data_IF_203950766808
#
_entry.id   IF_203950766808
#
_cell.length_a   1.000
_cell.length_b   1.000
_cell.length_c   1.000
_cell.angle_alpha   90.00
_cell.angle_beta   90.00
_cell.angle_gamma   90.00
#
_symmetry.space_group_name_H-M   'P 1'
#
loop_
_entity.id
_entity.type
_entity.pdbx_description
1 polymer ?
#
# COMPACT_ATOMS: atom_id res chain seq x y z
N UNK A 1 -7.53 -0.07 -1.25
CA UNK A 1 -6.28 0.83 -1.19
C UNK A 1 -6.53 1.75 -0.33
N UNK A 2 -5.34 2.52 0.64
CA UNK A 2 -5.76 3.49 1.31
C UNK A 2 -4.50 4.52 1.32
N UNK A 3 -4.81 5.76 1.85
CA UNK A 3 -3.89 6.52 1.19
C UNK A 3 -3.49 6.62 3.48
N UNK A 4 -1.93 7.12 3.72
CA UNK A 4 -1.83 7.32 5.50
C UNK A 4 -1.07 8.80 5.17
N UNK A 5 -1.47 9.14 6.56
CA UNK A 5 -0.60 10.26 6.79
C UNK A 5 1.33 9.95 6.75
N UNK A 6 2.06 10.57 6.56
CA UNK A 6 3.33 10.66 6.74
C UNK A 6 3.58 10.56 8.27
N UNK A 7 4.93 9.73 8.93
CA UNK A 7 4.95 9.45 10.27
C UNK A 7 5.57 10.31 10.74
N UNK A 8 4.88 11.81 10.99
CA UNK A 8 5.09 12.84 11.96
C UNK A 8 5.40 12.88 13.36
N UNK A 9 6.30 14.36 13.42
CA UNK A 9 7.11 14.23 15.18
C UNK A 9 8.34 13.55 14.83
N UNK A 10 9.55 14.29 15.93
CA UNK A 10 10.84 14.20 15.97
C UNK A 10 10.83 12.89 16.23
N UNK A 11 10.57 11.98 16.88
CA UNK A 11 10.59 10.23 17.10
C UNK A 11 11.09 9.55 16.19
N UNK A 12 10.10 10.02 14.64
CA UNK A 12 10.44 9.73 13.27
C UNK A 12 11.12 10.14 12.27
N UNK A 13 12.00 11.05 13.29
CA UNK A 13 12.57 11.87 11.80
C UNK A 13 13.98 10.85 11.82
N UNK A 14 14.09 10.70 10.42
CA UNK A 14 15.62 9.79 9.81
C UNK A 14 16.63 10.17 10.85
N UNK A 15 16.84 10.66 11.11
CA UNK A 15 18.37 10.73 12.63
C UNK A 15 17.66 10.39 13.69
N UNK A 16 16.53 10.13 14.36
CA UNK A 16 16.12 9.97 15.49
C UNK A 16 15.95 8.44 15.33
N UNK A 17 15.32 8.12 14.60
CA UNK A 17 14.85 6.66 14.14
C UNK A 17 16.68 5.60 14.13
N UNK A 18 17.26 6.12 13.31
CA UNK A 18 18.51 5.61 13.01
C UNK A 18 19.32 5.71 14.26
N UNK A 19 19.60 6.94 14.87
CA UNK A 19 20.27 6.54 16.28
C UNK A 19 19.49 5.84 17.25
N UNK A 20 18.43 5.54 17.59
CA UNK A 20 17.81 4.61 18.53
C UNK A 20 18.32 3.20 17.92
N UNK A 21 18.53 2.86 16.79
CA UNK A 21 18.95 1.73 16.08
C UNK A 21 20.32 1.65 16.18
N UNK A 22 21.06 2.74 16.13
CA UNK A 22 22.73 2.44 16.45
C UNK A 22 22.82 2.26 17.87
N UNK A 23 22.48 3.23 18.64
CA UNK A 23 22.16 2.89 20.41
C UNK A 23 22.78 1.10 20.75
N UNK A 24 21.98 0.45 20.12
CA UNK A 24 21.40 -0.96 20.41
C UNK A 24 22.92 -1.62 20.06
N UNK A 25 23.75 -0.94 18.76
CA UNK A 25 24.96 -2.26 18.07
C UNK A 25 25.53 -2.33 19.34
N UNK A 26 25.87 -3.50 19.68
CA UNK A 26 27.00 -3.78 20.83
C UNK A 26 28.42 -3.85 20.41
N UNK A 27 28.80 -3.64 18.78
CA UNK A 27 29.92 -3.72 18.59
C UNK A 27 30.66 -2.38 18.86
N UNK A 28 31.37 -1.59 19.53
CA UNK A 28 31.89 -0.43 19.35
C UNK A 28 32.48 0.47 18.11
N UNK A 29 33.09 -0.52 17.52
CA UNK A 29 33.85 0.03 16.52
C UNK A 29 32.75 0.10 14.98
N UNK A 30 31.89 -0.88 15.16
CA UNK A 30 30.33 -1.24 14.16
C UNK A 30 29.64 0.56 14.30
N UNK A 31 29.30 0.66 16.18
CA UNK A 31 28.86 1.52 16.32
C UNK A 31 29.19 2.89 15.61
N UNK A 32 30.48 3.33 15.89
CA UNK A 32 31.57 4.08 15.43
C UNK A 32 31.16 4.60 14.19
N UNK A 33 31.31 3.78 13.61
CA UNK A 33 31.02 3.69 11.82
C UNK A 33 30.16 4.01 11.41
N UNK A 34 28.22 3.95 12.06
CA UNK A 34 27.39 3.85 11.61
C UNK A 34 27.27 5.75 12.28
N UNK A 35 27.48 6.08 13.81
CA UNK A 35 27.59 7.19 13.84
C UNK A 35 28.47 7.96 12.92
N UNK A 36 29.61 7.73 12.46
CA UNK A 36 30.17 8.87 11.28
C UNK A 36 29.29 8.98 10.13
N UNK A 37 28.40 7.72 9.93
CA UNK A 37 27.70 8.09 8.16
C UNK A 37 26.07 8.62 8.86
N UNK A 38 25.77 9.28 9.78
CA UNK A 38 24.78 10.06 10.49
C UNK A 38 24.14 11.29 9.36
N UNK A 39 25.42 11.65 8.18
CA UNK A 39 24.71 12.97 7.98
C UNK A 39 24.58 12.30 6.63
N UNK A 40 24.96 11.28 5.92
CA UNK A 40 24.38 10.67 4.82
C UNK A 40 23.45 9.89 4.70
N UNK A 41 23.15 9.28 5.86
CA UNK A 41 21.36 8.88 6.28
C UNK A 41 20.83 9.86 6.09
N UNK A 42 20.95 11.39 6.47
CA UNK A 42 19.73 12.15 6.53
C UNK A 42 19.78 12.91 5.19
N UNK A 43 21.03 12.59 4.55
CA UNK A 43 21.16 13.41 3.29
C UNK A 43 20.16 12.44 2.26
N UNK A 44 20.29 11.28 2.62
CA UNK A 44 19.38 10.10 1.65
C UNK A 44 17.95 10.55 2.21
N UNK A 45 17.92 10.69 2.99
CA UNK A 45 16.31 10.54 3.88
C UNK A 45 15.69 11.30 3.09
N UNK A 46 16.35 13.20 3.02
CA UNK A 46 15.87 14.35 2.34
C UNK A 46 15.81 14.19 0.81
N UNK A 47 16.54 13.00 0.17
CA UNK A 47 16.70 12.84 -1.10
C UNK A 47 15.55 12.21 -1.25
N UNK A 48 15.35 10.94 -0.51
CA UNK A 48 14.17 10.41 -0.53
C UNK A 48 12.65 11.12 -0.71
N UNK A 49 12.68 11.85 0.48
CA UNK A 49 10.72 12.86 0.30
C UNK A 49 10.87 13.65 -0.42
N UNK A 50 11.70 14.42 -1.17
CA UNK A 50 12.23 15.32 -1.98
C UNK A 50 11.40 14.46 -3.18
N UNK A 51 12.43 13.49 -3.38
CA UNK A 51 11.87 12.68 -5.04
C UNK A 51 10.13 12.07 -4.66
N UNK A 52 10.03 12.20 -3.39
CA UNK A 52 8.61 11.30 -2.98
C UNK A 52 7.78 12.14 -3.32
N UNK A 53 7.88 13.59 -2.98
CA UNK A 53 6.96 14.90 -3.25
C UNK A 53 6.72 15.17 -4.54
N UNK A 54 7.77 14.63 -5.23
CA UNK A 54 7.88 15.44 -7.13
C UNK A 54 7.27 13.61 -7.63
N UNK A 55 7.24 13.16 -7.16
CA UNK A 55 6.82 11.20 -7.91
C UNK A 55 8.29 10.80 -9.12
N UNK A 56 9.04 11.08 -8.81
CA UNK A 56 10.43 11.03 -9.00
C UNK A 56 11.33 9.58 -8.15
N UNK A 57 10.80 9.17 -7.64
CA UNK A 57 11.35 8.24 -6.58
C UNK A 57 12.79 6.93 -7.45
N UNK A 58 12.14 6.87 -8.34
CA UNK A 58 12.70 5.78 -9.94
C UNK A 58 13.81 6.46 -9.99
N UNK A 59 14.10 7.72 -9.61
CA UNK A 59 15.65 8.39 -10.45
C UNK A 59 16.52 8.60 -9.55
N UNK A 60 16.05 7.70 -8.22
CA UNK A 60 17.04 7.44 -7.12
C UNK A 60 18.01 6.47 -7.19
N UNK A 61 19.59 6.57 -7.42
CA UNK A 61 20.43 5.35 -7.96
C UNK A 61 20.36 4.22 -6.68
N UNK A 62 20.14 3.36 -7.47
CA UNK A 62 20.45 1.92 -6.30
C UNK A 62 21.60 2.09 -6.13
N UNK A 63 21.99 1.49 -4.65
CA UNK A 63 23.14 0.26 -5.02
C UNK A 63 23.10 -0.96 -4.79
N UNK A 64 24.08 -1.17 -5.93
CA UNK A 64 23.35 -2.49 -6.40
C UNK A 64 24.93 -3.54 -6.40
N UNK A 65 26.04 -2.87 -6.24
CA UNK A 65 27.42 -3.34 -5.80
C UNK A 65 27.05 -4.76 -4.82
N UNK A 66 27.97 -5.52 -4.25
CA UNK A 66 28.19 -6.80 -3.50
C UNK A 66 27.54 -6.52 -2.11
N UNK A 67 26.74 -7.11 -1.51
CA UNK A 67 26.41 -6.97 -0.43
C UNK A 67 27.71 -6.99 1.02
N UNK A 68 28.75 -7.35 0.66
CA UNK A 68 29.61 -7.95 1.74
C UNK A 68 30.39 -6.70 1.52
N UNK A 69 30.40 -5.90 0.46
CA UNK A 69 31.69 -5.09 0.65
C UNK A 69 31.74 -3.98 0.98
N UNK A 70 32.63 -3.20 1.32
CA UNK A 70 32.82 -1.63 2.47
C UNK A 70 31.97 -0.53 1.43
N UNK A 71 30.89 -0.39 1.78
CA UNK A 71 30.38 0.77 1.16
C UNK A 71 30.40 2.27 1.66
N UNK A 72 30.06 2.17 2.67
CA UNK A 72 29.83 3.80 3.52
C UNK A 72 31.20 3.53 4.98
N UNK A 73 31.80 4.97 5.36
CA UNK A 73 32.73 4.36 6.57
C UNK A 73 32.73 3.08 7.00
N UNK A 74 33.40 1.94 6.18
CA UNK A 74 34.05 0.35 6.44
C UNK A 74 32.62 -0.13 6.43
N UNK A 75 30.99 0.00 7.06
CA UNK A 75 30.03 -0.59 6.90
C UNK A 75 29.93 -1.08 5.29
N UNK A 76 28.90 -2.49 5.33
CA UNK A 76 28.88 -2.80 3.96
C UNK A 76 27.21 -3.10 4.11
N UNK A 77 26.69 -3.26 2.90
CA UNK A 77 24.72 -2.98 3.21
C UNK A 77 24.30 -3.82 4.03
N UNK A 78 25.30 -5.49 3.95
CA UNK A 78 24.71 -6.01 5.06
C UNK A 78 24.57 -5.64 6.46
N UNK A 79 25.16 -4.28 6.87
CA UNK A 79 25.27 -4.34 8.18
C UNK A 79 24.09 -3.26 8.28
N UNK A 80 23.50 -2.51 7.22
CA UNK A 80 22.63 -1.99 7.53
C UNK A 80 21.34 -2.41 6.85
N UNK A 81 21.66 -3.86 6.41
CA UNK A 81 19.84 -4.64 6.54
C UNK A 81 19.53 -5.12 7.96
N UNK A 82 21.02 -5.57 8.58
CA UNK A 82 20.93 -5.88 9.87
C UNK A 82 20.43 -4.62 10.88
N UNK A 83 20.75 -3.54 10.54
CA UNK A 83 20.54 -2.33 11.43
C UNK A 83 18.60 -2.50 11.26
N UNK A 84 18.12 -2.78 10.57
CA UNK A 84 16.70 -3.26 10.63
C UNK A 84 16.13 -4.37 11.19
N UNK A 85 16.75 -5.35 10.67
CA UNK A 85 16.43 -6.82 11.07
C UNK A 85 16.75 -7.13 12.59
N UNK A 86 17.83 -6.83 13.06
CA UNK A 86 18.62 -7.13 14.33
C UNK A 86 18.18 -5.95 15.18
N UNK A 87 18.09 -4.19 14.77
CA UNK A 87 17.57 -3.41 15.70
C UNK A 87 16.15 -2.94 15.79
N UNK A 88 16.17 -2.70 14.94
CA UNK A 88 14.28 -2.33 14.70
C UNK A 88 13.49 -3.02 14.83
N UNK A 89 13.66 -4.25 14.71
CA UNK A 89 12.26 -5.30 14.32
C UNK A 89 12.60 -5.91 16.43
N UNK A 90 13.78 -6.50 16.23
CA UNK A 90 14.66 -7.19 17.25
C UNK A 90 14.60 -6.59 18.96
N UNK A 91 15.10 -5.26 18.61
CA UNK A 91 15.17 -4.63 19.85
C UNK A 91 14.22 -3.77 20.27
N UNK A 92 13.78 -4.34 21.49
CA UNK A 92 12.46 -3.69 22.42
C UNK A 92 12.28 -2.27 22.33
N UNK A 93 13.34 -1.43 22.43
CA UNK A 93 12.92 0.31 22.46
C UNK A 93 13.19 0.14 20.85
N UNK A 94 13.48 0.49 20.22
CA UNK A 94 13.13 0.50 18.81
C UNK A 94 11.86 0.29 18.30
N UNK A 95 11.75 -1.36 18.80
CA UNK A 95 10.44 -1.75 18.03
C UNK A 95 9.54 -1.47 18.60
N UNK A 96 8.97 -1.05 19.95
CA UNK A 96 7.59 -0.43 20.67
C UNK A 96 7.81 1.04 20.40
N UNK A 97 8.80 2.02 20.19
CA UNK A 97 8.58 3.21 20.14
C UNK A 97 8.23 3.45 18.70
N UNK A 98 8.85 2.49 17.66
CA UNK A 98 8.99 3.11 16.18
C UNK A 98 8.71 1.78 15.47
N UNK A 99 8.52 1.08 15.46
CA UNK A 99 8.37 -0.30 14.49
C UNK A 99 6.62 -0.58 14.67
N UNK A 100 6.38 -0.89 15.84
CA UNK A 100 4.76 -0.94 16.14
C UNK A 100 4.29 0.18 16.18
N UNK A 101 4.66 0.90 16.34
CA UNK A 101 3.77 3.13 16.15
C UNK A 101 3.99 2.89 14.37
N UNK A 102 4.75 2.87 13.57
CA UNK A 102 4.81 2.67 12.27
C UNK A 102 3.66 1.54 11.77
N UNK A 103 3.57 0.47 11.89
CA UNK A 103 2.88 -0.06 11.63
C UNK A 103 1.13 -0.23 12.46
N UNK A 104 1.19 0.67 13.12
CA UNK A 104 -0.17 0.94 13.82
C UNK A 104 -0.55 1.70 13.00
N UNK A 105 -0.11 2.92 12.28
CA UNK A 105 -0.78 3.71 11.37
C UNK A 105 -1.64 3.74 10.26
N UNK A 106 -2.21 2.14 10.25
CA UNK A 106 -2.80 1.15 9.09
C UNK A 106 -4.02 1.61 9.56
N UNK A 107 -4.63 2.13 8.48
CA UNK A 107 -6.40 2.60 9.03
C UNK A 107 -6.87 0.94 9.19
N UNK A 108 -7.83 1.06 10.50
CA UNK A 108 -8.43 0.14 10.79
C UNK A 108 -7.07 -1.43 10.62
N UNK A 109 -6.41 -1.08 10.78
CA UNK A 109 -5.23 -2.71 10.57
C UNK A 109 -5.20 -3.33 9.17
N UNK A 110 -5.65 -2.74 8.22
CA UNK A 110 -5.97 -2.85 6.77
C UNK A 110 -4.44 -2.17 6.38
N UNK A 111 -3.88 -3.36 5.54
CA UNK A 111 -3.04 -2.82 4.46
C UNK A 111 -3.24 -1.30 3.59
N UNK A 112 -2.06 -0.66 3.72
CA UNK A 112 -2.54 0.50 2.95
C UNK A 112 -2.65 0.16 1.26
N UNK A 113 -1.75 -0.86 0.54
CA UNK A 113 -1.63 -1.11 -0.85
C UNK A 113 -2.95 -1.46 -1.37
N UNK A 114 -3.19 -2.82 -0.50
CA UNK A 114 -4.79 -3.60 -1.31
C UNK A 114 -6.20 -3.00 -0.34
N UNK A 115 -6.02 -2.71 0.51
CA UNK A 115 -7.38 -1.81 1.21
C UNK A 115 -7.79 -2.94 2.29
N UNK A 116 -7.76 -4.19 1.92
CA UNK A 116 -8.95 -5.59 2.58
C UNK A 116 -7.45 -6.12 3.47
N UNK A 117 -6.45 -6.47 3.43
CA UNK A 117 -5.97 -7.60 4.09
C UNK A 117 -5.44 -6.83 5.66
N UNK A 118 -4.93 -7.64 6.48
CA UNK A 118 -4.74 -6.91 7.38
C UNK A 118 -3.14 -6.99 7.87
N UNK A 119 -2.57 -6.19 8.23
CA UNK A 119 -1.02 -5.80 8.40
C UNK A 119 -0.56 -6.45 9.08
N UNK A 120 0.27 -7.27 8.50
CA UNK A 120 1.52 -7.80 9.87
C UNK A 120 2.99 -7.21 9.78
N UNK A 121 3.10 -6.30 9.11
CA UNK A 121 4.78 -6.31 8.83
C UNK A 121 4.97 -5.07 8.44
N UNK A 122 6.21 -4.03 8.49
CA UNK A 122 6.86 -2.76 7.43
C UNK A 122 6.94 -3.22 6.20
N UNK A 123 6.91 -3.11 4.89
CA UNK A 123 7.41 -2.98 3.77
C UNK A 123 8.12 -1.92 3.77
N UNK A 124 9.29 -1.97 2.56
CA UNK A 124 10.39 -1.22 2.17
C UNK A 124 9.52 -0.91 1.07
N UNK A 125 9.25 0.21 0.79
CA UNK A 125 9.02 0.77 -0.53
C UNK A 125 9.84 0.61 -1.45
N UNK A 126 11.30 0.99 -1.25
CA UNK A 126 12.10 1.10 -1.90
C UNK A 126 12.83 -0.43 -1.37
N UNK A 127 13.32 -1.18 -2.10
CA UNK A 127 14.07 -2.46 -1.42
C UNK A 127 15.55 -2.16 -0.71
N UNK A 128 15.14 -2.61 0.30
CA UNK A 128 16.53 -2.98 1.44
C UNK A 128 17.73 -3.22 0.85
N UNK A 129 17.93 -4.02 0.02
CA UNK A 129 18.98 -4.60 -0.62
C UNK A 129 19.36 -3.68 -1.58
N UNK A 130 18.78 -2.95 -2.27
CA UNK A 130 19.04 -2.02 -3.08
C UNK A 130 19.45 -0.36 -2.16
N UNK A 131 18.48 -0.08 -1.46
CA UNK A 131 18.69 1.41 -1.09
C UNK A 131 19.07 1.25 0.75
N UNK A 132 20.28 0.41 0.83
CA UNK A 132 20.68 0.39 2.18
C UNK A 132 20.57 1.59 3.20
N UNK A 133 20.80 2.89 2.49
CA UNK A 133 20.63 4.35 3.33
C UNK A 133 19.37 4.12 3.82
N UNK A 134 18.26 3.90 3.33
CA UNK A 134 16.81 4.05 3.58
C UNK A 134 16.11 2.92 4.25
N UNK A 135 17.62 2.04 4.92
CA UNK A 135 16.52 0.45 5.53
C UNK A 135 15.85 0.58 6.72
N UNK A 136 15.88 1.95 7.64
CA UNK A 136 14.99 2.13 8.93
C UNK A 136 14.56 3.41 8.68
N UNK A 137 14.65 3.66 7.79
CA UNK A 137 13.84 5.48 7.15
C UNK A 137 12.41 4.70 7.32
N UNK A 138 11.67 5.97 8.01
CA UNK A 138 10.32 5.73 8.30
C UNK A 138 9.42 5.75 7.11
N UNK A 139 9.74 7.05 6.35
CA UNK A 139 9.19 6.98 5.07
C UNK A 139 9.46 6.45 4.35
N UNK A 140 9.95 5.19 4.14
CA UNK A 140 10.21 4.31 3.32
C UNK A 140 9.55 2.69 4.13
N UNK A 141 8.93 3.00 4.86
CA UNK A 141 8.90 1.94 5.69
C UNK A 141 6.90 1.80 5.97
N UNK A 142 6.24 1.04 5.00
CA UNK A 142 4.86 1.24 4.83
C UNK A 142 4.44 0.12 5.27
N UNK A 143 3.14 -0.12 6.55
CA UNK A 143 2.53 -0.98 6.92
C UNK A 143 2.29 -1.61 5.47
N UNK A 144 1.79 -3.14 5.65
CA UNK A 144 1.73 -3.97 4.94
C UNK A 144 1.19 -5.63 5.15
N UNK A 145 0.69 -6.17 4.39
CA UNK A 145 0.75 -7.88 4.34
C UNK A 145 1.49 -8.24 3.86
N UNK A 146 1.34 -9.71 4.41
CA UNK A 146 2.23 -10.61 3.76
C UNK A 146 2.48 -10.73 2.03
N UNK A 147 0.99 -10.71 1.55
CA UNK A 147 0.94 -10.55 0.41
C UNK A 147 1.38 -9.32 -0.77
N UNK A 148 0.97 -8.23 -0.25
CA UNK A 148 1.56 -7.18 -1.00
C UNK A 148 3.26 -7.24 -0.50
N UNK A 149 3.22 -7.32 0.38
CA UNK A 149 5.03 -7.09 0.90
C UNK A 149 6.08 -8.33 -0.22
N UNK A 150 5.11 -9.03 0.31
CA UNK A 150 6.38 -10.76 -0.82
C UNK A 150 5.70 -10.80 -2.25
N UNK A 151 5.19 -9.82 -2.81
CA UNK A 151 4.66 -9.69 -4.38
C UNK A 151 5.46 -9.03 -5.31
N UNK A 152 6.13 -8.03 -4.25
CA UNK A 152 7.34 -7.19 -4.67
C UNK A 152 8.64 -7.93 -4.17
N UNK A 153 8.88 -8.72 -5.73
CA UNK A 153 10.36 -8.95 -6.21
C UNK A 153 11.03 -8.11 -5.51
N UNK A 154 12.34 -8.03 -5.47
CA UNK A 154 13.26 -6.95 -4.84
C UNK A 154 13.56 -5.97 -6.17
N UNK A 155 12.74 -6.47 -7.70
CA UNK A 155 12.79 -5.22 -8.56
C UNK A 155 12.43 -3.78 -7.96
N UNK A 156 12.81 -3.36 -8.65
CA UNK A 156 12.97 -1.58 -8.75
C UNK A 156 12.04 -1.28 -9.97
N UNK A 157 10.96 0.21 -9.72
CA UNK A 157 10.21 0.72 -11.27
C UNK A 157 11.82 1.19 -11.50
N UNK A 158 12.10 1.18 -12.87
CA UNK A 158 13.48 2.12 -13.74
C UNK A 158 12.41 3.22 -14.23
N UNK A 159 11.18 3.21 -14.49
CA UNK A 159 10.61 4.43 -15.14
C UNK A 159 9.37 4.21 -13.70
N UNK A 160 9.32 5.99 -14.17
CA UNK A 160 7.73 6.69 -13.17
C UNK A 160 6.78 5.90 -13.11
N UNK A 161 6.13 5.72 -14.88
CA UNK A 161 5.13 4.32 -15.11
C UNK A 161 4.79 3.64 -14.38
N UNK A 162 6.01 2.83 -14.39
CA UNK A 162 5.96 1.47 -13.82
C UNK A 162 5.81 1.60 -12.24
N UNK A 163 5.89 2.57 -11.43
CA UNK A 163 5.81 2.92 -10.03
C UNK A 163 4.73 2.45 -9.44
N UNK A 164 4.45 1.40 -8.43
CA UNK A 164 2.87 1.89 -7.85
C UNK A 164 2.55 2.61 -7.32
N UNK A 165 1.81 2.91 -6.37
CA UNK A 165 1.17 4.23 -5.79
C UNK A 165 1.64 4.01 -4.40
N UNK A 166 2.51 4.82 -4.30
CA UNK A 166 3.09 5.03 -2.31
C UNK A 166 2.25 5.35 -1.43
N UNK A 167 1.48 5.08 -0.45
CA UNK A 167 0.31 5.24 0.48
C UNK A 167 0.84 6.63 1.27
N UNK A 168 1.93 7.21 1.24
CA UNK A 168 2.11 8.62 2.21
C UNK A 168 1.95 9.54 0.97
N UNK A 169 2.39 9.42 -0.25
CA UNK A 169 2.73 10.22 -1.37
C UNK A 169 1.59 10.50 -2.25
N UNK A 170 1.09 9.79 -3.13
CA UNK A 170 -0.13 9.42 -3.97
C UNK A 170 -1.60 9.49 -3.28
N UNK A 171 -1.54 10.74 -2.35
CA UNK A 171 -3.02 10.70 -1.59
C UNK A 171 -3.98 11.12 -3.04
N UNK A 172 -3.76 11.51 -3.40
CA UNK A 172 -4.46 12.61 -4.62
C UNK A 172 -5.21 11.09 -5.24
N UNK A 173 -4.49 10.57 -5.91
CA UNK A 173 -4.61 9.43 -6.47
C UNK A 173 -5.36 8.36 -6.21
N UNK A 174 -5.00 7.66 -4.91
CA UNK A 174 -5.58 7.07 -3.92
C UNK A 174 -7.18 7.58 -3.53
N UNK A 175 -7.44 8.40 -2.97
CA UNK A 175 -8.73 9.24 -2.46
C UNK A 175 -9.58 9.50 -3.04
N UNK A 176 -8.90 10.86 -4.04
CA UNK A 176 -9.54 11.72 -4.57
C UNK A 176 -10.58 11.48 -5.80
N UNK A 177 -9.75 10.37 -6.39
CA UNK A 177 -10.81 9.59 -7.72
C UNK A 177 -11.16 8.46 -8.34
N UNK A 178 -12.12 7.58 -8.60
CA UNK A 178 -12.50 6.52 -8.30
C UNK A 178 -11.82 5.56 -10.15
N UNK A 179 -11.15 4.56 -9.77
CA UNK A 179 -10.60 4.31 -11.20
C UNK A 179 -10.46 2.81 -10.94
N UNK A 180 -10.87 2.30 -9.97
CA UNK A 180 -11.03 0.65 -9.87
C UNK A 180 -12.74 0.82 -9.94
N UNK A 181 -13.09 -0.53 -10.98
CA UNK A 181 -14.57 -0.56 -10.99
C UNK A 181 -14.98 -2.31 -11.26
N UNK A 182 -16.15 -2.74 -11.49
CA UNK A 182 -16.19 -3.93 -11.48
C UNK A 182 -17.41 -4.02 -12.93
N UNK A 183 -17.51 -5.60 -13.52
CA UNK A 183 -18.24 -5.94 -14.32
C UNK A 183 -19.31 -6.60 -13.35
N UNK A 184 -20.45 -7.40 -13.90
CA UNK A 184 -21.24 -8.39 -13.46
C UNK A 184 -21.05 -9.54 -14.60
N UNK A 185 -20.38 -10.71 -14.36
CA UNK A 185 -20.58 -11.73 -14.44
C UNK A 185 -22.10 -12.25 -14.44
N UNK A 186 -23.62 -12.14 -15.16
CA UNK A 186 -24.03 -13.08 -15.01
C UNK A 186 -24.32 -14.68 -15.13
N UNK A 187 -24.27 -15.15 -13.94
CA UNK A 187 -24.00 -16.68 -13.77
C UNK A 187 -24.65 -16.86 -12.20
N UNK A 188 -24.96 -17.95 -12.39
CA UNK A 188 -25.30 -18.75 -10.66
C UNK A 188 -24.25 -19.47 -10.34
N UNK A 189 -24.03 -19.23 -9.37
CA UNK A 189 -24.32 -17.47 -7.96
C UNK A 189 -23.53 -16.88 -9.32
N UNK A 190 -24.10 -15.24 -9.23
CA UNK A 190 -23.55 -14.16 -9.84
C UNK A 190 -22.29 -13.66 -9.44
N UNK A 191 -21.33 -13.38 -10.40
CA UNK A 191 -19.55 -12.86 -9.98
C UNK A 191 -19.75 -11.33 -10.57
N UNK A 192 -18.37 -10.98 -9.65
CA UNK A 192 -17.94 -9.96 -10.35
C UNK A 192 -16.46 -9.89 -10.91
N UNK A 193 -16.16 -9.15 -11.89
CA UNK A 193 -14.72 -9.66 -12.39
C UNK A 193 -14.76 -7.75 -12.34
N UNK A 194 -13.44 -7.39 -11.93
CA UNK A 194 -12.64 -6.24 -11.31
C UNK A 194 -11.74 -5.67 -12.60
N UNK A 195 -11.74 -4.36 -12.68
CA UNK A 195 -11.13 -3.60 -14.02
C UNK A 195 -10.62 -2.38 -13.66
N UNK A 196 -9.48 -1.56 -14.15
CA UNK A 196 -9.56 -0.40 -13.77
C UNK A 196 -9.74 0.97 -15.33
N UNK A 197 -10.27 1.64 -14.93
CA UNK A 197 -10.86 3.10 -15.61
C UNK A 197 -9.88 4.16 -15.02
N UNK A 198 -9.24 4.55 -16.00
CA UNK A 198 -8.55 5.81 -15.27
C UNK A 198 -9.07 7.41 -15.68
N UNK A 199 -9.14 8.03 -14.92
CA UNK A 199 -9.90 9.32 -15.08
C UNK A 199 -9.20 9.68 -16.47
N UNK A 200 -9.79 11.28 -17.28
CA UNK A 200 -9.54 11.43 -18.50
C UNK A 200 -8.75 12.89 -17.83
N UNK A 201 -8.74 13.18 -17.19
CA UNK A 201 -7.74 14.21 -16.70
C UNK A 201 -6.27 14.38 -15.90
N UNK A 202 -6.01 12.22 -15.55
CA UNK A 202 -4.64 11.91 -15.45
C UNK A 202 -3.97 11.82 -16.36
N UNK A 203 -2.83 12.66 -16.15
CA UNK A 203 -1.40 12.04 -17.51
C UNK A 203 -1.36 11.06 -17.66
N UNK A 204 -0.09 10.56 -18.60
CA UNK A 204 -0.15 9.29 -19.07
C UNK A 204 0.57 8.42 -17.87
N UNK A 205 1.38 8.84 -16.71
CA UNK A 205 2.01 8.71 -15.94
C UNK A 205 1.33 8.09 -14.75
N UNK A 206 0.48 8.92 -14.00
CA UNK A 206 -0.59 8.99 -13.26
C UNK A 206 -1.57 7.66 -13.35
N UNK A 207 -1.86 7.75 -15.20
CA UNK A 207 -2.83 6.50 -15.62
C UNK A 207 -1.76 5.35 -15.76
N UNK A 208 -0.69 5.09 -16.14
CA UNK A 208 -0.03 3.94 -16.17
C UNK A 208 0.21 3.31 -14.19
N UNK A 209 0.49 4.35 -13.04
CA UNK A 209 0.42 3.95 -12.31
C UNK A 209 -0.59 3.24 -11.53
N UNK A 210 -1.42 3.71 -11.79
CA UNK A 210 -3.10 3.25 -10.85
C UNK A 210 -2.92 1.56 -11.68
N UNK A 211 -2.61 1.32 -12.94
CA UNK A 211 -2.86 0.40 -13.10
C UNK A 211 -1.88 -0.46 -13.03
N UNK A 212 -0.73 -0.07 -12.55
CA UNK A 212 0.48 -0.95 -12.37
C UNK A 212 0.34 -1.52 -11.00
N UNK A 213 -0.59 -0.28 -9.92
CA UNK A 213 -0.68 -1.05 -8.35
C UNK A 213 -1.82 -1.84 -8.85
N UNK A 214 -2.89 -1.74 -9.49
CA UNK A 214 -4.11 -2.66 -9.64
C UNK A 214 -3.29 -4.16 -9.79
N UNK A 215 -2.44 -4.24 -11.10
CA UNK A 215 -1.70 -5.69 -11.51
C UNK A 215 -0.90 -5.98 -10.39
N UNK A 216 0.45 -5.34 -10.43
CA UNK A 216 1.51 -6.14 -9.30
C UNK A 216 0.87 -5.95 -8.11
N UNK A 217 -0.50 -5.58 -7.66
CA UNK A 217 -0.78 -6.45 -6.59
C UNK A 217 -1.91 -7.24 -6.32
N UNK A 218 -2.12 -7.85 -7.40
CA UNK A 218 -3.60 -8.76 -8.43
C UNK A 218 -4.97 -8.34 -7.39
N UNK A 219 -5.15 -7.46 -7.44
CA UNK A 219 -6.39 -6.69 -6.87
C UNK A 219 -7.66 -7.45 -7.26
N UNK A 220 -7.30 -7.63 -9.31
CA UNK A 220 -8.27 -7.88 -9.87
C UNK A 220 -8.81 -9.40 -9.22
N UNK A 221 -8.12 -10.42 -8.72
CA UNK A 221 -8.08 -11.64 -8.23
C UNK A 221 -8.77 -11.53 -6.73
N UNK A 222 -7.77 -10.84 -5.63
CA UNK A 222 -8.17 -10.85 -4.47
C UNK A 222 -9.79 -10.14 -4.41
N UNK A 223 -10.07 -8.87 -4.56
CA UNK A 223 -11.16 -8.28 -4.83
C UNK A 223 -12.37 -9.03 -5.24
N UNK A 224 -12.09 -9.83 -6.33
CA UNK A 224 -12.89 -11.05 -7.07
C UNK A 224 -13.74 -12.02 -5.70
N UNK A 225 -12.58 -12.57 -5.05
CA UNK A 225 -12.81 -13.54 -3.93
C UNK A 225 -13.38 -12.49 -2.65
N UNK A 226 -13.36 -11.69 -2.44
CA UNK A 226 -14.08 -10.94 -0.83
C UNK A 226 -15.72 -10.43 -1.54
N UNK A 227 -15.89 -10.04 -3.17
CA UNK A 227 -17.11 -9.99 -3.42
C UNK A 227 -17.42 -11.25 -3.72
N UNK A 228 -17.48 -12.52 -4.59
CA UNK A 228 -18.12 -13.69 -4.19
C UNK A 228 -18.70 -13.70 -2.83
N UNK A 229 -17.84 -14.07 -1.64
CA UNK A 229 -18.60 -14.11 0.37
C UNK A 229 -19.60 -13.04 0.00
N UNK A 230 -19.09 -11.81 -0.36
CA UNK A 230 -19.93 -10.55 0.11
C UNK A 230 -21.23 -10.85 -0.67
N UNK A 231 -21.61 -11.25 -2.41
CA UNK A 231 -22.60 -11.54 -3.12
C UNK A 231 -23.08 -12.40 -2.61
N UNK A 232 -22.59 -13.66 -2.17
CA UNK A 232 -23.22 -14.95 -1.72
C UNK A 232 -24.52 -14.31 -0.59
N UNK A 233 -23.76 -13.46 0.21
CA UNK A 233 -25.33 -12.95 1.27
C UNK A 233 -26.51 -11.71 1.10
N UNK A 234 -26.27 -11.14 -0.19
CA UNK A 234 -27.15 -10.24 -1.15
C UNK A 234 -28.39 -11.20 -0.89
N UNK A 235 -28.91 -12.15 -1.83
CA UNK A 235 -30.24 -12.86 -1.82
C UNK A 235 -31.34 -12.48 -0.26
N UNK A 236 -30.35 -12.82 0.62
CA UNK A 236 -31.32 -12.54 1.84
C UNK A 236 -32.00 -11.19 2.23
N UNK A 237 -30.84 -10.24 1.51
CA UNK A 237 -31.69 -8.40 1.67
C UNK A 237 -32.28 -8.11 0.72
N UNK A 238 -31.96 -8.54 -0.71
CA UNK A 238 -31.67 -8.12 -1.58
C UNK A 238 -33.93 -8.50 -1.60
N UNK A 239 -34.19 -9.89 -1.51
CA UNK A 239 -35.22 -10.24 -1.91
C UNK A 239 -36.65 -9.57 -0.69
N UNK A 240 -36.12 -9.12 -0.04
CA UNK A 240 -37.33 -7.90 0.79
C UNK A 240 -37.14 -6.48 -0.36
N UNK A 241 -36.32 -5.90 -0.74
CA UNK A 241 -36.45 -5.11 -1.44
C UNK A 241 -37.17 -4.97 -2.90
N UNK A 242 -36.80 -6.30 -3.62
CA UNK A 242 -37.48 -6.58 -4.46
C UNK A 242 -38.99 -7.27 -4.44
N UNK A 243 -39.37 -7.63 -3.56
CA UNK A 243 -40.82 -7.75 -3.16
C UNK A 243 -41.75 -6.32 -3.04
N UNK A 244 -40.72 -5.61 -2.40
CA UNK A 244 -41.95 -4.07 -2.03
C UNK A 244 -41.64 -3.40 -3.06
N UNK A 245 -40.84 -3.16 -4.12
CA UNK A 245 -40.76 -2.42 -5.11
C UNK A 245 -40.35 -3.40 -6.50
N UNK A 246 -39.66 -4.30 -6.78
CA UNK A 246 -39.20 -4.81 -7.75
C UNK A 246 -37.88 -4.28 -8.03
N UNK A 247 -37.01 -4.15 -9.16
CA UNK A 247 -35.95 -4.13 -9.65
C UNK A 247 -35.29 -2.68 -8.86
N UNK A 248 -36.11 -1.73 -8.99
CA UNK A 248 -35.97 -0.58 -9.05
C UNK A 248 -35.14 -0.27 -7.03
N UNK A 249 -36.07 -0.67 -6.42
CA UNK A 249 -35.89 -0.84 -5.07
C UNK A 249 -34.61 -1.31 -4.93
N UNK A 250 -34.18 -2.69 -5.58
CA UNK A 250 -33.05 -3.52 -5.00
C UNK A 250 -31.89 -2.27 -5.89
N UNK A 251 -31.74 -1.93 -6.89
CA UNK A 251 -30.84 -0.68 -7.37
C UNK A 251 -30.58 -0.01 -6.43
N UNK A 252 -31.75 0.77 -6.07
CA UNK A 252 -31.60 2.49 -5.19
C UNK A 252 -30.78 1.57 -3.62
N UNK A 253 -31.18 0.08 -3.17
CA UNK A 253 -30.31 -0.42 -2.23
C UNK A 253 -29.07 -0.19 -1.96
N UNK A 254 -28.84 -0.80 -3.41
CA UNK A 254 -27.41 -1.00 -4.17
C UNK A 254 -26.13 0.50 -4.44
N UNK A 255 -27.21 1.18 -4.49
CA UNK A 255 -26.22 2.50 -4.94
C UNK A 255 -26.35 3.51 -3.33
N UNK A 256 -27.31 3.07 -2.27
CA UNK A 256 -26.97 3.85 -0.80
C UNK A 256 -25.74 3.13 -0.62
N UNK A 257 -26.05 1.58 -0.72
CA UNK A 257 -24.58 1.26 -0.21
C UNK A 257 -23.43 1.44 -0.70
N UNK A 258 -23.46 1.44 -2.43
CA UNK A 258 -22.59 2.09 -2.97
C UNK A 258 -21.97 3.54 -2.78
N UNK A 259 -22.93 4.36 -2.03
CA UNK A 259 -22.86 5.90 -1.83
C UNK A 259 -21.99 5.94 -0.38
N UNK A 260 -21.90 5.06 0.35
CA UNK A 260 -21.50 5.17 1.62
C UNK A 260 -20.14 4.27 1.57
N UNK A 261 -19.95 3.36 0.66
CA UNK A 261 -18.47 2.80 0.71
C UNK A 261 -18.18 3.93 -0.27
N UNK A 262 -18.25 4.45 -1.05
CA UNK A 262 -17.30 5.38 -1.82
C UNK A 262 -17.17 6.90 -1.18
N UNK A 263 -17.86 7.33 -0.12
CA UNK A 263 -17.38 8.22 0.50
C UNK A 263 -16.35 7.62 1.33
N UNK A 264 -16.30 6.87 2.09
CA UNK A 264 -15.30 6.22 2.78
C UNK A 264 -13.95 6.04 1.88
N UNK A 265 -13.92 4.87 1.05
CA UNK A 265 -12.68 4.74 0.13
C UNK A 265 -13.40 4.44 -1.52
N UNK A 266 -12.82 5.30 -1.99
CA UNK A 266 -13.57 5.53 -4.07
C UNK A 266 -12.85 4.34 -4.39
N UNK A 267 -11.55 3.73 -4.21
CA UNK A 267 -11.04 2.58 -4.93
C UNK A 267 -10.99 1.23 -3.89
N UNK A 268 -11.97 1.06 -3.15
CA UNK A 268 -12.64 -0.32 -2.41
C UNK A 268 -13.17 -1.22 -3.14
N UNK A 269 -13.35 -2.74 -2.86
CA UNK A 269 -13.40 -3.51 -3.83
C UNK A 269 -14.87 -3.43 -3.37
N UNK A 270 -15.32 -2.93 -2.51
CA UNK A 270 -17.16 -2.94 -2.12
C UNK A 270 -17.53 -1.71 -2.92
N UNK A 271 -16.85 -0.81 -3.06
CA UNK A 271 -18.11 0.42 -3.52
C UNK A 271 -17.79 -0.28 -5.14
N UNK A 272 -16.32 -0.66 -6.19
CA UNK A 272 -16.54 -1.31 -7.60
C UNK A 272 -18.08 -2.09 -7.64
N UNK A 273 -17.98 -3.19 -6.57
CA UNK A 273 -18.85 -3.93 -6.72
C UNK A 273 -20.39 -3.81 -6.28
N UNK A 274 -20.60 -2.59 -5.30
CA UNK A 274 -22.10 -2.31 -5.24
C UNK A 274 -22.34 -1.29 -6.05
N UNK A 275 -21.45 -0.66 -7.45
CA UNK A 275 -22.01 0.30 -8.12
C UNK A 275 -22.33 -0.75 -9.90
N UNK A 276 -21.68 -1.57 -9.31
CA UNK A 276 -21.49 -2.85 -11.03
C UNK A 276 -22.83 -3.78 -10.77
N UNK A 277 -23.20 -3.96 -10.07
CA UNK A 277 -24.54 -4.35 -9.44
C UNK A 277 -25.62 -3.82 -9.26
N UNK A 278 -25.81 -2.53 -9.40
CA UNK A 278 -26.60 -1.39 -9.57
C UNK A 278 -27.07 -1.11 -10.92
N UNK A 279 -25.52 -1.10 -11.52
CA UNK A 279 -25.87 -0.44 -12.84
C UNK A 279 -26.27 -1.88 -13.61
N UNK A 280 -26.29 -3.05 -13.27
CA UNK A 280 -26.56 -3.89 -14.20
C UNK A 280 -28.28 -4.62 -13.74
N UNK A 281 -28.81 -4.66 -15.28
CA UNK A 281 -30.54 -4.80 -15.14
C UNK A 281 -30.66 -5.93 -14.55
N UNK A 282 -29.89 -7.03 -14.99
CA UNK A 282 -30.49 -8.41 -15.34
C UNK A 282 -30.17 -9.16 -13.44
N UNK A 283 -28.55 -8.24 -12.83
CA UNK A 283 -28.79 -8.56 -11.39
C UNK A 283 -30.04 -7.72 -10.32
N UNK A 284 -30.07 -6.29 -10.68
CA UNK A 284 -31.63 -6.17 -9.94
C UNK A 284 -32.49 -6.65 -10.60
N UNK A 285 -33.49 -7.32 -11.70
CA UNK A 285 -34.26 -7.60 -12.29
C UNK A 285 -34.36 -8.93 -11.30
N UNK A 286 -33.24 -9.69 -10.34
CA UNK A 286 -33.38 -10.61 -9.91
C UNK A 286 -32.52 -12.18 -10.40
N UNK A 287 -31.58 -11.28 -11.22
CA UNK A 287 -30.14 -12.04 -11.03
C UNK A 287 -29.10 -12.32 -9.95
N UNK A 288 -29.89 -12.03 -8.69
CA UNK A 288 -28.90 -12.16 -7.36
C UNK A 288 -29.75 -13.50 -7.07
N UNK A 289 -30.77 -14.26 -7.19
CA UNK A 289 -31.41 -15.17 -6.85
C UNK A 289 -30.40 -16.46 -7.09
#
# INVERSE_FOLDING_TARGET
MRSIPKPEGNQFSASSVYKKCVDEVSNKTMRDAFNSSIVDIVNAANDYDTAGNNSTLVELLPNDGDKEKAFLNGLSKEHFIKLYSNQLVKKEIPRKEIYDQLKSRAPHGKCPFCGYCDVDQLDHYLPKSKYPLLTVLPLNLVPSCPYCNGGKNAEIAERPEDQILHPYYDHELIMEHQWVFASVIRSQPAAVKYFVRTPDHFDPVASSRVVNHFEKNSLATRYSTQAADQISTLPYTLEYFYSSGGAENVKEHLLRQYRAEHQKFKNSWQTAMYLALAEDDWFCSGGFR
#
